data_IF_936720462212
#
_entry.id   IF_936720462212
#
_cell.length_a   1.000
_cell.length_b   1.000
_cell.length_c   1.000
_cell.angle_alpha   90.00
_cell.angle_beta   90.00
_cell.angle_gamma   90.00
#
_symmetry.space_group_name_H-M   'P 1'
#
loop_
_entity.id
_entity.type
_entity.pdbx_description
1 polymer ?
#
# COMPACT_ATOMS: atom_id res chain seq x y z
N UNK A 1 -27.42 11.02 2.30
CA UNK A 1 -26.74 12.90 2.02
C UNK A 1 -25.17 12.53 2.82
N UNK A 2 -25.04 12.02 4.44
CA UNK A 2 -24.25 12.35 5.36
C UNK A 2 -23.30 11.23 4.65
N UNK A 3 -23.84 10.13 4.62
CA UNK A 3 -22.84 8.62 3.85
C UNK A 3 -22.06 9.30 2.48
N UNK A 4 -22.18 10.04 1.56
CA UNK A 4 -21.67 10.34 0.70
C UNK A 4 -20.90 11.01 0.78
N UNK A 5 -21.22 12.23 1.94
CA UNK A 5 -20.40 12.85 2.21
C UNK A 5 -18.91 12.67 3.11
N UNK A 6 -19.17 11.39 4.01
CA UNK A 6 -17.76 10.91 4.31
C UNK A 6 -17.00 10.07 3.31
N UNK A 7 -17.64 9.37 2.37
CA UNK A 7 -17.17 8.81 1.70
C UNK A 7 -16.05 9.37 0.47
N UNK A 8 -16.66 10.55 0.05
CA UNK A 8 -15.70 12.02 -0.58
C UNK A 8 -14.77 12.27 0.33
N UNK A 9 -14.85 12.73 1.74
CA UNK A 9 -13.92 13.24 2.75
C UNK A 9 -12.92 12.25 3.06
N UNK A 10 -13.27 10.85 2.67
CA UNK A 10 -12.06 9.96 3.60
C UNK A 10 -11.17 9.57 1.81
N UNK A 11 -11.72 9.78 0.53
CA UNK A 11 -11.24 9.35 -0.62
C UNK A 11 -10.53 11.46 -0.75
N UNK A 12 -10.64 11.83 -0.40
CA UNK A 12 -10.27 13.66 -0.44
C UNK A 12 -8.51 13.00 0.50
N UNK A 13 -9.11 12.72 1.73
CA UNK A 13 -7.86 12.22 2.43
C UNK A 13 -6.92 11.52 2.20
N UNK A 14 -7.32 10.24 1.87
CA UNK A 14 -6.54 9.13 1.42
C UNK A 14 -5.80 9.22 0.15
N UNK A 15 -6.14 10.07 -0.57
CA UNK A 15 -5.80 10.56 -1.93
C UNK A 15 -4.52 11.48 -2.26
N UNK A 16 -5.94 13.09 -1.44
CA UNK A 16 -5.36 14.18 -1.96
C UNK A 16 -3.78 14.55 -1.10
N UNK A 17 -3.62 13.69 -0.33
CA UNK A 17 -2.17 13.93 0.92
C UNK A 17 -1.41 13.23 0.42
N UNK A 18 -1.49 11.45 0.30
CA UNK A 18 -0.35 11.05 -0.66
C UNK A 18 -0.35 11.42 -1.78
N UNK A 19 -0.66 11.83 -2.68
CA UNK A 19 -0.79 12.35 -3.96
C UNK A 19 0.14 14.05 -4.06
N UNK A 20 -0.17 14.44 -2.99
CA UNK A 20 0.78 15.93 -3.15
C UNK A 20 1.91 15.63 -2.54
N UNK A 21 2.55 14.17 -1.49
CA UNK A 21 3.55 14.20 -1.24
C UNK A 21 4.60 13.06 -2.52
N UNK A 22 4.01 11.95 -2.74
CA UNK A 22 4.23 11.53 -3.77
C UNK A 22 5.06 12.47 -4.82
N UNK A 23 4.48 13.24 -5.14
CA UNK A 23 5.23 14.15 -6.30
C UNK A 23 6.21 15.44 -5.58
N UNK A 24 6.54 15.67 -4.46
CA UNK A 24 7.72 16.72 -4.19
C UNK A 24 8.52 15.36 -2.67
N UNK A 25 8.24 14.11 -2.89
CA UNK A 25 8.98 13.67 -1.91
C UNK A 25 10.29 13.22 -2.74
N UNK A 26 11.87 13.07 -1.52
CA UNK A 26 13.02 12.30 -1.94
C UNK A 26 12.33 11.08 -1.87
N UNK A 27 13.53 10.64 -3.12
CA UNK A 27 13.48 8.79 -3.32
C UNK A 27 13.15 7.95 -2.23
N UNK A 28 13.31 8.17 -0.99
CA UNK A 28 13.68 7.09 -0.12
C UNK A 28 11.85 7.42 0.49
N UNK A 29 11.65 8.98 0.19
CA UNK A 29 10.25 8.66 0.98
C UNK A 29 9.34 8.19 -0.90
N UNK A 30 9.39 8.43 -1.59
CA UNK A 30 9.01 8.02 -2.34
C UNK A 30 8.48 5.97 -2.46
N UNK A 31 9.43 5.26 -2.30
CA UNK A 31 9.68 3.68 -1.81
C UNK A 31 8.53 3.65 -0.95
N UNK A 32 8.37 4.58 0.56
CA UNK A 32 7.75 4.28 1.65
C UNK A 32 5.73 5.03 1.11
N UNK A 33 5.75 5.67 -0.22
CA UNK A 33 4.69 5.92 -1.04
C UNK A 33 3.98 4.93 -1.65
N UNK A 34 4.66 4.13 -2.52
CA UNK A 34 4.82 3.25 -3.58
C UNK A 34 4.34 2.15 -2.70
N UNK A 35 4.57 1.98 -1.36
CA UNK A 35 4.41 0.70 -0.66
C UNK A 35 2.75 1.32 -0.08
N UNK A 36 2.54 2.18 0.39
CA UNK A 36 1.34 2.80 0.54
C UNK A 36 0.12 2.57 -0.46
N UNK A 37 0.57 2.87 -1.77
CA UNK A 37 -0.39 2.55 -2.61
C UNK A 37 -0.65 1.51 -3.00
N UNK A 38 0.11 0.51 -2.61
CA UNK A 38 0.07 -0.80 -2.99
C UNK A 38 -1.23 -1.40 -1.91
N UNK A 39 -0.64 -1.14 -0.69
CA UNK A 39 -1.64 -1.66 0.50
C UNK A 39 -2.76 -0.75 0.31
N UNK A 40 -3.09 0.45 -0.02
CA UNK A 40 -4.25 1.01 -0.32
C UNK A 40 -5.21 0.19 -1.33
N UNK A 41 -4.81 -0.32 -2.52
CA UNK A 41 -4.76 -0.82 -3.80
C UNK A 41 -5.55 -2.53 -3.06
N UNK A 42 -4.93 -2.89 -2.58
CA UNK A 42 -5.14 -4.46 -1.52
C UNK A 42 -6.41 -4.01 -1.09
N UNK A 43 -6.62 -3.13 0.41
CA UNK A 43 -7.55 -3.17 1.17
C UNK A 43 -9.00 -2.64 0.06
N UNK A 44 -8.92 -1.87 -0.96
CA UNK A 44 -9.66 -1.74 -2.12
C UNK A 44 -10.25 -2.74 -3.00
N UNK A 45 -9.58 -3.08 -3.07
CA UNK A 45 -9.65 -4.93 -3.75
C UNK A 45 -10.44 -5.62 -2.82
N UNK A 46 -9.87 -6.02 -1.85
CA UNK A 46 -10.42 -6.78 -0.39
C UNK A 46 -12.41 -6.08 -0.29
N UNK A 47 -11.98 -4.83 -0.48
CA UNK A 47 -13.76 -4.09 -0.47
C UNK A 47 -14.78 -4.73 -1.56
N UNK A 48 -13.85 -4.41 -3.16
CA UNK A 48 -15.30 -4.69 -3.64
C UNK A 48 -15.14 -6.21 -3.88
N UNK A 49 -14.69 -7.22 -3.54
CA UNK A 49 -14.59 -8.15 -3.54
C UNK A 49 -15.41 -9.15 -2.34
N UNK A 50 -15.11 -8.85 -1.09
CA UNK A 50 -15.94 -9.25 -0.11
C UNK A 50 -17.03 -8.64 0.59
N UNK A 51 -16.90 -7.45 0.72
CA UNK A 51 -17.85 -6.23 0.87
C UNK A 51 -19.49 -5.95 0.29
N UNK A 52 -19.09 -6.30 -0.80
CA UNK A 52 -19.89 -6.61 -2.12
C UNK A 52 -21.16 -7.90 -1.33
N UNK A 53 -20.54 -8.67 -0.45
CA UNK A 53 -21.42 -10.03 -0.27
C UNK A 53 -21.95 -9.97 1.24
N UNK A 54 -21.24 -9.03 1.72
CA UNK A 54 -21.61 -8.75 3.48
C UNK A 54 -22.45 -7.61 3.99
N UNK A 55 -23.20 -7.30 4.81
CA UNK A 55 -23.90 -6.05 5.15
C UNK A 55 -22.84 -5.13 5.84
N UNK A 56 -21.25 -5.99 6.85
CA UNK A 56 -20.86 -5.06 7.27
C UNK A 56 -20.05 -3.87 6.87
N UNK A 57 -21.31 -3.36 5.54
CA UNK A 57 -20.07 -1.98 4.72
C UNK A 57 -19.90 -0.82 5.69
N UNK A 58 -21.05 -0.47 6.89
CA UNK A 58 -21.13 0.85 7.56
C UNK A 58 -19.59 0.23 8.47
N UNK A 59 -19.37 -0.62 9.21
CA UNK A 59 -17.90 -0.87 9.89
C UNK A 59 -16.86 -0.39 9.13
N UNK A 60 -16.61 -1.77 7.85
CA UNK A 60 -15.78 -0.69 6.83
C UNK A 60 -15.36 0.14 6.47
N UNK A 61 -16.38 0.78 6.15
CA UNK A 61 -16.52 2.63 6.04
C UNK A 61 -15.41 3.33 6.83
N UNK A 62 -15.49 2.91 8.20
CA UNK A 62 -14.74 3.92 9.60
C UNK A 62 -13.62 3.37 9.65
N UNK A 63 -13.61 1.78 9.78
CA UNK A 63 -12.13 1.42 9.62
C UNK A 63 -10.97 1.75 8.92
N UNK A 64 -11.68 1.78 7.55
CA UNK A 64 -10.91 2.12 6.43
C UNK A 64 -10.10 3.32 6.32
N UNK A 65 -10.87 4.46 6.85
CA UNK A 65 -9.94 5.47 6.95
C UNK A 65 -9.04 5.49 8.14
N UNK A 66 -9.31 4.95 9.33
CA UNK A 66 -8.68 4.77 10.28
C UNK A 66 -6.98 4.26 10.09
N UNK A 67 -7.36 3.23 9.32
CA UNK A 67 -6.21 2.72 9.15
C UNK A 67 -5.10 3.05 8.26
N UNK A 68 -6.21 3.84 7.09
CA UNK A 68 -4.85 4.43 5.49
C UNK A 68 -4.46 6.30 7.37
N UNK A 69 -5.03 6.22 7.85
CA UNK A 69 -4.24 7.57 8.52
C UNK A 69 -3.10 7.08 9.54
N UNK A 70 -3.71 5.44 10.44
CA UNK A 70 -1.98 4.80 10.42
C UNK A 70 -1.14 4.40 9.91
N UNK A 71 -1.42 3.71 8.33
CA UNK A 71 0.04 3.55 7.48
C UNK A 71 0.70 5.35 7.00
N UNK A 72 -0.37 6.05 6.78
CA UNK A 72 -0.19 7.51 6.31
C UNK A 72 1.26 8.48 7.34
N UNK A 73 0.54 8.09 8.82
CA UNK A 73 1.44 9.13 9.73
C UNK A 73 3.10 8.72 10.06
N UNK A 74 3.64 9.68 10.25
CA UNK A 74 5.20 9.85 9.93
C UNK A 74 5.36 9.29 10.97
N UNK A 75 5.05 9.21 12.52
CA UNK A 75 5.25 8.86 13.69
C UNK A 75 5.33 7.09 14.13
N UNK A 76 4.31 6.64 13.13
CA UNK A 76 3.98 5.39 13.76
C UNK A 76 4.63 4.31 12.59
N UNK A 77 5.08 4.95 11.75
CA UNK A 77 5.78 4.22 9.99
C UNK A 77 5.00 3.03 9.64
N UNK A 78 3.85 2.83 9.53
CA UNK A 78 3.00 1.70 10.05
C UNK A 78 3.01 1.34 8.62
N UNK A 79 3.68 1.57 7.14
CA UNK A 79 4.29 1.25 6.36
C UNK A 79 5.43 0.33 6.16
N UNK A 80 6.57 0.85 7.28
CA UNK A 80 7.64 0.16 7.13
C UNK A 80 7.56 -0.90 7.78
N UNK A 81 6.85 -1.29 8.94
CA UNK A 81 6.47 -2.25 9.34
C UNK A 81 5.82 -3.13 8.78
N UNK A 82 5.17 -3.01 7.89
CA UNK A 82 4.30 -3.80 6.94
C UNK A 82 5.34 -4.53 6.11
N UNK A 83 5.93 -3.22 5.35
CA UNK A 83 7.25 -3.79 4.34
C UNK A 83 8.41 -4.89 5.06
N UNK A 84 8.62 -4.31 6.37
CA UNK A 84 9.68 -5.40 6.70
C UNK A 84 9.17 -6.63 7.16
N UNK A 85 7.45 -6.89 7.26
CA UNK A 85 7.07 -8.00 8.02
C UNK A 85 6.27 -9.28 6.91
N UNK A 86 5.96 -8.63 5.70
CA UNK A 86 4.83 -9.23 4.99
C UNK A 86 6.14 -9.09 3.24
N UNK A 87 6.42 -8.38 3.31
CA UNK A 87 7.23 -7.74 1.76
C UNK A 87 8.53 -8.39 1.88
N UNK A 88 9.31 -8.43 2.92
CA UNK A 88 10.71 -9.03 3.02
C UNK A 88 10.67 -10.11 2.90
N UNK A 89 9.37 -10.99 3.51
CA UNK A 89 9.37 -12.41 4.01
C UNK A 89 8.85 -12.98 2.15
N UNK A 90 7.82 -12.70 1.38
CA UNK A 90 7.83 -12.86 0.26
C UNK A 90 8.98 -12.31 -0.85
N UNK A 91 9.45 -11.19 -0.95
CA UNK A 91 10.88 -10.90 -1.72
C UNK A 91 11.86 -12.14 -1.16
N UNK A 92 12.51 -12.48 -0.26
CA UNK A 92 13.15 -13.46 -0.08
C UNK A 92 12.64 -15.05 -0.57
N UNK A 93 11.40 -15.45 -0.60
CA UNK A 93 10.93 -16.19 -1.64
C UNK A 93 11.12 -16.61 -2.87
N UNK A 94 10.61 -15.03 -3.14
CA UNK A 94 10.86 -15.08 -4.88
C UNK A 94 11.94 -15.28 -5.21
N UNK A 95 13.40 -14.45 -4.34
CA UNK A 95 14.74 -14.27 -4.93
C UNK A 95 14.95 -16.09 -4.84
N UNK A 96 15.06 -16.77 -4.05
CA UNK A 96 14.96 -18.17 -4.35
C UNK A 96 14.93 -18.71 -5.30
N UNK A 97 13.61 -18.56 -5.86
CA UNK A 97 13.18 -18.86 -7.27
C UNK A 97 13.95 -18.98 -8.07
N UNK A 98 14.34 -17.03 -8.38
CA UNK A 98 14.82 -16.35 -9.13
C UNK A 98 16.01 -16.63 -9.33
N UNK A 99 17.18 -17.06 -8.48
CA UNK A 99 18.39 -17.66 -8.41
C UNK A 99 18.57 -18.95 -9.03
N UNK A 100 17.30 -19.88 -9.11
CA UNK A 100 17.40 -21.15 -9.76
C UNK A 100 17.23 -20.93 -11.26
N UNK A 101 16.42 -19.98 -11.60
CA UNK A 101 16.53 -19.43 -13.22
C UNK A 101 17.15 -19.28 -13.93
N UNK A 102 17.42 -19.03 -15.52
CA UNK A 102 18.57 -18.79 -16.14
C UNK A 102 18.61 -17.13 -16.14
N UNK A 103 17.32 -16.75 -15.75
CA UNK A 103 16.95 -15.37 -15.79
C UNK A 103 18.00 -14.54 -14.70
N UNK A 104 19.33 -15.10 -13.76
CA UNK A 104 19.69 -14.85 -13.18
C UNK A 104 20.67 -13.45 -13.85
N UNK A 105 20.99 -14.08 -15.36
CA UNK A 105 22.49 -13.42 -15.93
C UNK A 105 21.89 -12.23 -16.17
N UNK A 106 20.71 -11.71 -16.19
CA UNK A 106 19.85 -10.42 -16.91
C UNK A 106 19.63 -9.64 -15.98
N UNK A 107 19.23 -10.16 -14.30
CA UNK A 107 19.38 -9.18 -13.43
C UNK A 107 20.77 -8.73 -13.24
N UNK A 108 22.13 -9.91 -12.98
CA UNK A 108 23.09 -9.46 -12.60
C UNK A 108 23.48 -7.96 -13.52
N UNK A 109 23.80 -8.37 -15.18
CA UNK A 109 23.92 -7.21 -16.14
C UNK A 109 23.30 -6.01 -15.99
N UNK A 110 22.33 -5.48 -14.96
CA UNK A 110 21.50 -4.72 -15.17
C UNK A 110 21.82 -4.18 -13.44
N UNK A 111 22.55 -4.44 -12.56
CA UNK A 111 22.68 -4.25 -11.63
C UNK A 111 24.24 -3.64 -11.44
N UNK A 112 24.90 -3.82 -12.54
CA UNK A 112 26.85 -3.65 -12.87
C UNK A 112 26.30 -2.40 -13.21
N UNK A 113 25.61 -1.92 -14.35
CA UNK A 113 25.33 -0.22 -14.77
C UNK A 113 24.91 0.60 -13.65
#
# INVERSE_FOLDING_TARGET
MFRVLLFLLSFAICLGYPISQSFRGSAESQKSWISYWLMLGIITYFETSVLSLLPLFYLFLLVKPIFCIWLMHPKYRGINFIENSYFQLAFDQIQQFVKQTPLKIYIEEETVK
#
